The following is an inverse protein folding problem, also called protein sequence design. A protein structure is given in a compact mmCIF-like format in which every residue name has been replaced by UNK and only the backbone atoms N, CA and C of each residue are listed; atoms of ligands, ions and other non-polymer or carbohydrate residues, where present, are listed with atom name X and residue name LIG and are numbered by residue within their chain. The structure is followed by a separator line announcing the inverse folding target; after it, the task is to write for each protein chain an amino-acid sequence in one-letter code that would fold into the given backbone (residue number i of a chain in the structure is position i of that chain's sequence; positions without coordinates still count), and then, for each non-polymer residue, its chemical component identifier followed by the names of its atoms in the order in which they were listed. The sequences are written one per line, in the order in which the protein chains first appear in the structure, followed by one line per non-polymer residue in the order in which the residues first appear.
data_IF_122506627615
#
_entry.id   IF_122506627615
#
_cell.length_a   1.000
_cell.length_b   1.000
_cell.length_c   1.000
_cell.angle_alpha   90.00
_cell.angle_beta   90.00
_cell.angle_gamma   90.00
#
_symmetry.space_group_name_H-M   'P 1'
#
loop_
_entity.id
_entity.type
_entity.pdbx_description
1 polymer ?
#
# COMPACT_ATOMS: atom_id res chain seq x y z
N UNK A 1 -20.58 17.30 -5.05
CA UNK A 1 -19.95 16.20 -5.75
C UNK A 1 -19.23 15.65 -6.89
N UNK A 2 -18.65 15.43 -6.89
CA UNK A 2 -17.85 15.51 -8.53
C UNK A 2 -17.54 14.00 -8.82
N UNK A 3 -19.00 12.89 -8.28
CA UNK A 3 -18.59 11.66 -9.00
C UNK A 3 -17.49 10.89 -8.65
N UNK A 4 -16.72 10.91 -7.71
CA UNK A 4 -15.57 10.06 -7.17
C UNK A 4 -16.47 8.83 -6.66
N UNK A 5 -15.49 7.61 -7.11
CA UNK A 5 -16.16 6.18 -6.46
C UNK A 5 -15.24 5.86 -5.53
N UNK A 6 -13.83 6.28 -6.21
CA UNK A 6 -12.45 5.50 -5.15
C UNK A 6 -11.47 5.97 -4.89
N UNK A 7 -10.66 5.61 -3.98
CA UNK A 7 -9.31 6.50 -3.27
C UNK A 7 -8.46 5.67 -3.28
N UNK A 8 -7.16 5.88 -3.82
CA UNK A 8 -5.98 5.42 -3.76
C UNK A 8 -5.25 6.00 -2.56
N UNK A 9 -4.77 5.84 -1.83
CA UNK A 9 -4.23 6.20 -0.26
C UNK A 9 -2.85 6.05 -0.66
N UNK A 10 -1.59 7.18 0.28
CA UNK A 10 -0.53 6.50 -0.05
C UNK A 10 0.12 5.40 0.94
N UNK A 11 -0.81 5.23 1.76
CA UNK A 11 -0.49 3.91 2.72
C UNK A 11 -1.81 3.47 3.37
N UNK A 12 -1.65 2.69 4.47
CA UNK A 12 -2.85 1.84 4.76
C UNK A 12 -3.47 2.80 6.56
N UNK A 13 -2.12 3.70 6.78
CA UNK A 13 -2.49 3.96 8.19
C UNK A 13 -3.90 5.67 7.12
N UNK A 14 -3.12 6.28 6.37
CA UNK A 14 -4.16 6.70 5.62
C UNK A 14 -5.64 6.89 5.29
N UNK A 15 -5.02 5.12 4.46
CA UNK A 15 -6.59 4.55 4.22
C UNK A 15 -7.48 4.50 5.16
N UNK A 16 -7.17 4.02 6.82
CA UNK A 16 -7.93 3.94 7.61
C UNK A 16 -8.24 5.28 8.67
N UNK A 17 -7.82 6.18 8.20
CA UNK A 17 -8.26 7.52 8.51
C UNK A 17 -9.22 8.30 7.60
N UNK A 18 -9.11 7.65 6.05
CA UNK A 18 -10.07 8.06 4.75
C UNK A 18 -11.21 7.32 5.16
N UNK A 19 -11.19 5.72 5.84
CA UNK A 19 -12.32 5.08 5.83
C UNK A 19 -13.17 5.90 7.02
N UNK A 20 -12.72 6.18 8.06
CA UNK A 20 -13.22 6.48 9.23
C UNK A 20 -13.89 7.76 9.05
N UNK A 21 -12.88 9.03 8.45
CA UNK A 21 -14.17 10.07 7.89
C UNK A 21 -15.32 9.85 6.90
N UNK A 22 -14.97 9.01 5.97
CA UNK A 22 -16.22 9.25 5.73
C UNK A 22 -17.49 8.33 6.23
N UNK A 23 -17.27 7.44 6.75
CA UNK A 23 -17.88 6.99 8.33
C UNK A 23 -19.02 7.87 8.57
N UNK A 24 -18.02 9.02 9.04
CA UNK A 24 -18.50 9.78 9.92
C UNK A 24 -19.49 10.98 9.41
N UNK A 25 -18.98 10.75 7.76
CA UNK A 25 -19.81 11.80 7.23
C UNK A 25 -21.07 10.96 6.14
N UNK A 26 -21.35 9.97 6.98
CA UNK A 26 -22.47 8.68 6.76
C UNK A 26 -22.26 8.11 5.18
N UNK A 27 -21.05 7.97 4.82
CA UNK A 27 -20.73 7.27 2.85
C UNK A 27 -20.31 5.99 3.60
N UNK A 28 -20.54 4.70 2.87
CA UNK A 28 -20.23 4.12 2.99
C UNK A 28 -18.74 3.17 2.01
N UNK A 29 -17.97 2.88 3.04
CA UNK A 29 -17.03 2.25 1.90
C UNK A 29 -17.18 0.40 2.23
N UNK A 30 -17.35 -0.36 1.16
CA UNK A 30 -16.91 0.28 0.12
C UNK A 30 -18.14 0.80 -1.38
N UNK A 31 -19.51 0.63 -0.09
CA UNK A 31 -20.50 0.65 -1.13
C UNK A 31 -20.61 2.27 -1.59
N UNK A 32 -20.43 2.59 -1.05
CA UNK A 32 -20.52 4.25 -1.44
C UNK A 32 -18.96 4.73 -2.22
N UNK A 33 -17.52 4.71 -1.72
CA UNK A 33 -16.38 4.74 -2.20
C UNK A 33 -15.26 3.72 -1.64
N UNK A 34 -15.01 3.43 -2.66
CA UNK A 34 -14.09 2.42 -2.28
C UNK A 34 -12.23 2.71 -2.15
N UNK A 35 -12.13 2.12 -1.02
CA UNK A 35 -10.87 3.06 -0.60
C UNK A 35 -9.84 1.79 -0.95
N UNK A 36 -8.13 1.76 -1.54
CA UNK A 36 -7.49 1.17 -1.37
C UNK A 36 -5.79 1.79 -0.81
N UNK A 37 -5.48 0.56 0.03
CA UNK A 37 -4.57 1.64 1.03
C UNK A 37 -2.65 0.69 0.38
N UNK A 38 -1.82 0.52 0.51
CA UNK A 38 -0.46 0.71 0.60
C UNK A 38 -0.03 0.21 1.96
N UNK A 39 1.25 -0.61 1.93
CA UNK A 39 1.97 -1.38 2.41
C UNK A 39 1.59 -3.14 3.12
N UNK A 40 0.08 -2.78 3.38
CA UNK A 40 -0.21 -4.29 4.14
C UNK A 40 -0.28 -4.43 5.09
N UNK A 41 -0.18 -3.14 5.65
CA UNK A 41 -0.45 -3.32 7.34
C UNK A 41 -0.88 -4.03 8.25
N UNK A 42 -0.82 -5.15 9.29
CA UNK A 42 -1.42 -5.90 9.77
C UNK A 42 -3.02 -5.58 10.47
N UNK A 43 -3.34 -4.28 10.37
CA UNK A 43 -4.29 -3.80 10.53
C UNK A 43 -5.70 -3.81 9.93
N UNK A 44 -5.15 -4.33 8.49
CA UNK A 44 -5.42 -4.38 7.21
C UNK A 44 -6.84 -5.37 7.32
N UNK A 45 -6.37 -6.56 8.06
CA UNK A 45 -7.39 -7.57 8.08
C UNK A 45 -8.37 -7.62 8.87
N UNK A 46 -8.29 -7.08 9.91
CA UNK A 46 -9.12 -6.67 11.04
C UNK A 46 -9.91 -5.44 11.23
N UNK A 47 -9.52 -4.22 10.34
CA UNK A 47 -10.54 -2.73 9.80
C UNK A 47 -11.96 -3.63 9.13
N UNK A 48 -12.46 -2.72 9.76
CA UNK A 48 -13.66 -2.68 9.20
C UNK A 48 -14.46 -1.57 8.26
N UNK A 49 -14.52 -1.50 6.78
CA UNK A 49 -14.22 -3.11 6.27
C UNK A 49 -12.77 -3.11 6.01
N UNK A 50 -12.83 -4.34 6.53
CA UNK A 50 -10.88 -5.26 6.02
C UNK A 50 -10.15 -4.20 4.69
N UNK A 51 -9.13 -3.57 4.78
CA UNK A 51 -8.66 -3.05 3.93
C UNK A 51 -7.96 -3.83 2.75
N UNK A 52 -8.43 -3.25 1.12
CA UNK A 52 -7.68 -3.74 0.18
C UNK A 52 -6.36 -2.99 -0.25
N UNK A 53 -5.12 -3.83 0.15
CA UNK A 53 -3.59 -2.88 0.01
C UNK A 53 -2.82 -3.73 -0.89
N UNK A 54 -1.70 -3.18 -1.45
CA UNK A 54 -0.45 -3.30 -1.96
C UNK A 54 0.47 -4.21 -0.83
N UNK A 55 0.61 -5.07 -0.84
CA UNK A 55 1.83 -5.98 0.24
C UNK A 55 3.30 -5.76 -0.56
N UNK A 56 3.98 -4.79 0.19
CA UNK A 56 5.13 -4.73 -0.23
C UNK A 56 6.14 -5.54 1.11
N UNK A 57 7.00 -6.57 0.71
CA UNK A 57 8.34 -7.20 1.03
C UNK A 57 8.55 -6.57 1.75
N UNK A 58 8.85 -6.05 2.82
CA UNK A 58 10.15 -5.22 3.49
C UNK A 58 11.40 -5.48 3.81
N UNK A 59 11.16 -6.72 4.22
CA UNK A 59 12.38 -7.70 4.38
C UNK A 59 13.17 -8.14 3.16
N UNK A 60 12.88 -7.96 2.07
CA UNK A 60 13.09 -8.13 0.41
C UNK A 60 14.01 -6.71 0.08
N UNK A 61 12.73 -5.70 0.29
CA UNK A 61 13.72 -4.85 0.28
C UNK A 61 14.79 -4.27 0.73
N UNK A 62 14.90 -4.20 2.39
CA UNK A 62 15.61 -4.40 3.24
C UNK A 62 17.24 -5.19 2.72
N UNK A 63 16.75 -6.58 2.50
CA UNK A 63 17.80 -7.61 2.14
C UNK A 63 18.50 -6.74 0.85
N UNK A 64 17.84 -6.17 -0.39
CA UNK A 64 18.49 -5.90 -1.60
C UNK A 64 19.34 -4.46 -0.91
N UNK A 65 18.90 -3.56 -0.64
CA UNK A 65 19.61 -1.86 -0.57
C UNK A 65 20.82 -2.40 0.16
N UNK A 66 20.43 -3.53 1.76
CA UNK A 66 21.84 -3.37 2.59
C UNK A 66 22.69 -4.25 1.64
N UNK A 67 22.38 -5.79 1.03
CA UNK A 67 23.44 -6.09 0.46
C UNK A 67 24.31 -5.19 -0.62
N UNK A 68 23.74 -4.14 -1.32
CA UNK A 68 24.20 -3.03 -2.08
C UNK A 68 25.20 -2.11 -1.32
N UNK A 69 24.80 -1.54 -0.43
CA UNK A 69 25.12 -1.04 0.70
C UNK A 69 26.41 -1.79 1.02
N UNK A 70 26.52 -2.72 1.15
CA UNK A 70 27.58 -3.78 2.18
C UNK A 70 28.75 -3.86 0.65
N UNK A 71 28.50 -4.54 -0.38
CA UNK A 71 29.07 -4.19 -1.74
C UNK A 71 29.85 -3.80 -1.98
N UNK A 72 29.44 -2.15 -2.01
CA UNK A 72 29.62 -1.08 -1.94
C UNK A 72 30.93 -0.26 -1.16
N UNK A 73 30.66 -0.79 0.07
CA UNK A 73 31.71 -0.05 0.76
C UNK A 73 32.51 -1.26 0.81
N UNK A 74 32.70 -2.37 0.85
CA UNK A 74 33.76 -3.57 0.66
C UNK A 74 34.58 -3.49 -0.27
N UNK A 75 34.20 -2.89 -1.59
CA UNK A 75 34.72 -2.47 -2.71
C UNK A 75 35.82 -1.02 -2.65
N UNK A 76 35.51 -0.83 -1.71
CA UNK A 76 35.64 0.89 -1.49
C UNK A 76 34.86 2.33 -2.51
N UNK A 77 34.05 1.67 -2.88
CA UNK A 77 33.64 2.87 -3.68
C UNK A 77 33.63 2.33 -5.31
N UNK A 78 34.29 1.57 -5.52
CA UNK A 78 35.13 0.86 -6.97
C UNK A 78 33.28 0.21 -7.66
N UNK A 79 32.58 -0.51 -7.07
CA UNK A 79 31.34 -0.76 -7.58
C UNK A 79 30.18 0.39 -7.92
N UNK A 80 29.79 0.96 -8.70
CA UNK A 80 28.61 2.04 -8.85
C UNK A 80 27.98 0.69 -7.88
N UNK A 81 27.06 1.94 -7.11
CA UNK A 81 25.86 1.92 -7.01
C UNK A 81 24.71 1.65 -7.61
N UNK A 82 24.11 0.53 -8.25
CA UNK A 82 23.49 1.16 -9.56
C UNK A 82 22.22 1.42 -8.94
N UNK A 83 21.44 2.39 -10.06
CA UNK A 83 20.64 3.24 -9.75
C UNK A 83 18.93 2.85 -9.65
N UNK A 84 18.61 1.78 -9.99
CA UNK A 84 17.38 0.86 -9.48
C UNK A 84 17.07 -0.51 -9.45
N UNK A 85 16.51 -1.25 -8.53
CA UNK A 85 16.26 -2.00 -8.21
C UNK A 85 14.88 -2.47 -7.96
N UNK A 86 14.19 -3.30 -8.71
CA UNK A 86 12.83 -3.60 -8.28
C UNK A 86 12.34 -4.67 -7.86
N UNK A 87 11.69 -4.13 -6.61
CA UNK A 87 11.32 -5.54 -5.73
C UNK A 87 9.98 -5.24 -5.59
N UNK A 88 9.33 -7.20 -6.49
CA UNK A 88 7.67 -6.96 -6.92
C UNK A 88 6.63 -7.00 -5.81
N UNK A 89 5.56 -5.92 -6.40
CA UNK A 89 4.54 -6.50 -4.90
C UNK A 89 3.87 -6.93 -5.80
N UNK A 90 2.33 -7.26 -4.34
CA UNK A 90 1.14 -8.22 -4.92
C UNK A 90 -0.34 -7.49 -4.24
N UNK A 91 -1.05 -7.19 -5.14
CA UNK A 91 -2.58 -7.05 -4.32
C UNK A 91 -2.89 -7.56 -3.69
N UNK A 92 -3.53 -7.31 -2.13
CA UNK A 92 -4.32 -7.96 -1.56
C UNK A 92 -5.44 -7.97 -1.28
N UNK A 93 -6.53 -8.18 -2.00
CA UNK A 93 -7.81 -7.80 -2.19
C UNK A 93 -9.00 -8.46 -1.13
N UNK A 94 -9.49 -7.22 -0.62
CA UNK A 94 -10.10 -7.32 0.83
C UNK A 94 -11.56 -6.71 0.96
N UNK A 95 -12.20 -6.15 1.92
CA UNK A 95 -13.44 -5.87 1.66
C UNK A 95 -13.88 -4.16 1.26
N UNK A 96 -12.65 -3.98 1.43
CA UNK A 96 -12.81 -2.47 0.91
C UNK A 96 -13.06 -1.74 -0.35
N UNK A 97 -12.89 -2.91 -1.47
CA UNK A 97 -13.27 -2.55 -2.41
C UNK A 97 -14.18 -2.84 -3.38
N UNK A 98 -15.66 -2.70 -4.07
CA UNK A 98 -16.54 -2.95 -4.77
C UNK A 98 -16.19 -3.12 -6.15
N UNK A 99 -16.87 -3.90 -6.64
CA UNK A 99 -16.66 -3.88 -8.31
C UNK A 99 -17.95 -2.75 -8.97
N UNK A 100 -17.79 -1.97 -9.94
CA UNK A 100 -18.59 -1.19 -10.47
C UNK A 100 -18.63 -1.25 -12.00
N UNK A 101 -18.78 -2.57 -12.05
CA UNK A 101 -18.83 -2.93 -13.82
C UNK A 101 -20.20 -2.46 -14.03
N UNK A 102 -19.83 -1.57 -15.13
CA UNK A 102 -21.36 -0.88 -15.95
C UNK A 102 -21.92 -1.66 -17.15
#
# INVERSE_FOLDING_TARGET
DKGVTAIFSCNDTMAFMIIRYLQAKGLRCPDDISVVGYDDDFRCADFSPPVTTVRVSVYQVAVEAVSDLVTHIREHGRTPMSGEKWVPVELVSRGSVKNITV
#
